data_IF_415561713946
#
_entry.id   IF_415561713946
#
_cell.length_a   1.000
_cell.length_b   1.000
_cell.length_c   1.000
_cell.angle_alpha   90.00
_cell.angle_beta   90.00
_cell.angle_gamma   90.00
#
_symmetry.space_group_name_H-M   'P 1'
#
loop_
_entity.id
_entity.type
_entity.pdbx_description
1 polymer ?
#
# COMPACT_ATOMS: atom_id res chain seq x y z
N UNK A 1 -21.96 25.76 -19.29
CA UNK A 1 -21.66 24.28 -19.70
C UNK A 1 -20.05 24.18 -19.62
N UNK A 2 -20.40 22.96 -18.62
CA UNK A 2 -19.83 21.95 -19.00
C UNK A 2 -20.12 20.37 -18.86
N UNK A 3 -20.42 19.41 -19.83
CA UNK A 3 -20.47 18.54 -19.81
C UNK A 3 -20.15 17.44 -20.61
N UNK A 4 -19.01 17.60 -21.54
CA UNK A 4 -18.85 16.84 -22.73
C UNK A 4 -17.23 16.19 -22.59
N UNK A 5 -16.81 16.76 -21.51
CA UNK A 5 -15.06 16.54 -21.09
C UNK A 5 -15.26 15.46 -20.12
N UNK A 6 -16.31 15.02 -19.18
CA UNK A 6 -16.02 14.74 -17.74
C UNK A 6 -16.60 13.14 -18.26
N UNK A 7 -17.84 13.15 -19.40
CA UNK A 7 -18.34 11.96 -19.84
C UNK A 7 -17.02 11.09 -20.45
N UNK A 8 -16.00 11.44 -21.15
CA UNK A 8 -14.99 10.73 -22.07
C UNK A 8 -13.90 10.29 -21.15
N UNK A 9 -13.86 11.00 -19.67
CA UNK A 9 -12.70 9.72 -18.98
C UNK A 9 -13.06 8.67 -18.66
N UNK A 10 -13.87 8.56 -18.54
CA UNK A 10 -14.76 7.58 -17.66
C UNK A 10 -14.48 6.49 -18.59
N UNK A 11 -14.53 6.49 -20.10
CA UNK A 11 -14.21 5.07 -21.06
C UNK A 11 -12.84 5.06 -21.25
N UNK A 12 -12.01 5.78 -21.33
CA UNK A 12 -10.89 5.10 -22.13
C UNK A 12 -9.84 5.41 -21.24
N UNK A 13 -9.89 5.61 -19.79
CA UNK A 13 -8.79 5.86 -18.87
C UNK A 13 -8.61 4.54 -18.45
N UNK A 14 -7.43 3.66 -18.50
CA UNK A 14 -6.69 2.87 -17.37
C UNK A 14 -6.19 3.33 -16.40
N UNK A 15 -6.61 2.39 -15.28
CA UNK A 15 -6.06 2.84 -13.81
C UNK A 15 -5.21 1.60 -13.17
N UNK A 16 -4.22 2.50 -13.10
CA UNK A 16 -3.14 1.11 -12.51
C UNK A 16 -2.59 1.34 -11.23
N UNK A 17 -1.90 0.82 -10.43
CA UNK A 17 -1.58 0.52 -9.42
C UNK A 17 -0.18 -0.43 -9.25
N UNK A 18 0.93 -0.15 -9.09
CA UNK A 18 2.61 -0.86 -9.23
C UNK A 18 3.09 -0.40 -7.88
N UNK A 19 3.35 -1.85 -7.59
CA UNK A 19 4.66 -2.45 -6.44
C UNK A 19 5.93 -1.85 -7.11
N UNK A 20 6.66 -0.24 -6.25
CA UNK A 20 7.45 0.20 -7.18
C UNK A 20 8.88 -0.57 -6.22
N UNK A 21 8.59 -0.48 -4.80
CA UNK A 21 9.73 -1.04 -3.77
C UNK A 21 9.19 -1.61 -2.57
N UNK A 22 10.14 -2.37 -1.78
CA UNK A 22 9.81 -3.12 -0.44
C UNK A 22 11.13 -2.80 0.51
N UNK A 23 10.29 -2.17 1.71
CA UNK A 23 11.67 -1.81 2.41
C UNK A 23 11.79 -0.62 2.76
N UNK A 24 12.86 -0.06 3.76
CA UNK A 24 12.86 1.60 4.34
C UNK A 24 14.34 2.25 3.35
N UNK A 25 13.56 3.27 3.38
CA UNK A 25 15.17 4.02 2.74
C UNK A 25 16.41 3.16 2.25
N UNK A 26 17.54 3.62 2.88
CA UNK A 26 18.69 2.51 2.30
C UNK A 26 18.13 1.25 2.15
N UNK A 27 17.82 0.47 2.41
CA UNK A 27 17.09 -0.84 2.65
C UNK A 27 15.88 -1.64 1.53
N UNK A 28 15.66 -0.06 1.07
CA UNK A 28 14.96 -0.27 -0.07
C UNK A 28 15.17 -1.61 -1.42
N UNK A 29 14.41 -2.66 -1.88
CA UNK A 29 14.71 -3.32 -2.91
C UNK A 29 13.50 -3.67 -3.74
N UNK A 30 13.84 -3.71 -5.15
CA UNK A 30 13.05 -4.31 -6.16
C UNK A 30 11.82 -5.60 -5.23
N UNK A 31 10.59 -5.22 -5.46
CA UNK A 31 9.54 -6.77 -5.03
C UNK A 31 9.86 -8.03 -5.16
N UNK A 32 10.69 -8.23 -6.42
CA UNK A 32 11.23 -9.45 -6.66
C UNK A 32 12.46 -10.05 -5.66
N UNK A 33 12.94 -9.00 -5.78
CA UNK A 33 14.43 -9.39 -4.35
C UNK A 33 14.51 -9.29 -2.97
N UNK A 34 12.79 -9.34 -2.09
CA UNK A 34 12.46 -9.11 -1.25
C UNK A 34 12.13 -10.54 -0.84
N UNK A 35 12.46 -11.00 0.37
CA UNK A 35 11.90 -11.94 1.20
C UNK A 35 12.17 -11.90 2.60
N UNK A 36 10.89 -11.98 3.17
CA UNK A 36 11.04 -11.95 4.60
C UNK A 36 11.84 -13.22 4.92
N UNK A 37 12.37 -13.32 6.66
CA UNK A 37 13.17 -14.06 6.76
C UNK A 37 11.80 -15.30 7.87
N UNK A 38 10.76 -15.20 7.96
CA UNK A 38 9.60 -15.66 8.10
C UNK A 38 8.29 -15.11 6.94
N UNK A 39 8.06 -16.75 6.30
CA UNK A 39 6.82 -16.03 5.57
C UNK A 39 5.39 -15.89 6.17
N UNK A 40 5.11 -16.40 6.90
CA UNK A 40 3.59 -16.02 7.90
C UNK A 40 3.91 -15.20 9.00
N UNK A 41 4.67 -15.13 9.28
CA UNK A 41 5.30 -13.42 10.36
C UNK A 41 5.97 -12.57 9.52
N UNK A 42 5.66 -11.63 9.45
CA UNK A 42 6.43 -10.52 8.73
C UNK A 42 5.45 -8.94 8.79
N UNK A 43 6.24 -8.01 8.93
CA UNK A 43 5.82 -6.91 8.63
C UNK A 43 6.66 -6.19 7.53
N UNK A 44 6.14 -5.55 6.26
CA UNK A 44 6.80 -4.20 5.54
C UNK A 44 6.09 -3.40 4.68
N UNK A 45 7.22 -2.64 4.90
CA UNK A 45 6.64 -0.96 4.46
C UNK A 45 6.86 -1.25 2.87
N UNK A 46 5.69 -0.89 1.97
CA UNK A 46 5.78 -1.07 0.44
C UNK A 46 5.24 0.53 -0.18
N UNK A 47 6.13 0.51 -0.87
CA UNK A 47 5.66 2.08 -1.87
C UNK A 47 5.14 1.64 -3.06
N UNK A 48 3.90 2.30 -3.54
CA UNK A 48 2.88 1.90 -4.34
C UNK A 48 2.70 3.04 -5.40
N UNK A 49 3.16 3.24 -6.52
CA UNK A 49 2.78 4.13 -7.79
C UNK A 49 1.40 3.84 -8.33
N UNK A 50 0.41 4.72 -8.59
CA UNK A 50 -0.64 4.35 -8.63
C UNK A 50 -1.12 6.08 -9.66
N UNK A 51 -2.14 5.52 -11.03
CA UNK A 51 -2.38 6.81 -11.52
C UNK A 51 -3.23 6.09 -12.78
N UNK A 52 -3.48 7.11 -13.83
CA UNK A 52 -4.24 6.64 -15.32
C UNK A 52 -2.56 6.15 -15.99
N UNK A 53 -2.79 5.60 -17.32
CA UNK A 53 -2.20 5.77 -18.69
C UNK A 53 -2.04 6.51 -19.33
N UNK A 54 -2.95 7.35 -19.44
CA UNK A 54 -2.80 8.78 -20.43
C UNK A 54 -2.53 10.01 -19.96
N UNK A 55 -2.20 10.01 -18.37
CA UNK A 55 -2.16 11.56 -17.12
C UNK A 55 -0.91 11.64 -16.85
N UNK A 56 -0.25 12.50 -16.98
CA UNK A 56 1.00 12.77 -16.62
C UNK A 56 1.28 12.71 -15.00
N UNK A 57 0.06 12.06 -13.89
CA UNK A 57 0.21 12.68 -13.09
C UNK A 57 -0.10 10.87 -11.83
N UNK A 58 0.37 11.13 -11.41
CA UNK A 58 0.54 9.64 -10.43
C UNK A 58 0.53 10.13 -9.17
N UNK A 59 0.22 8.80 -8.00
CA UNK A 59 0.02 9.42 -6.51
C UNK A 59 1.38 8.69 -5.79
N UNK A 60 2.12 8.51 -5.53
CA UNK A 60 3.05 7.81 -4.85
C UNK A 60 2.89 7.84 -3.30
N UNK A 61 2.57 6.18 -3.19
CA UNK A 61 1.34 5.72 -1.69
C UNK A 61 2.45 4.64 -0.62
N UNK A 62 2.51 5.13 0.74
CA UNK A 62 3.19 4.16 1.44
C UNK A 62 1.55 3.11 2.01
N UNK A 63 2.04 1.98 2.00
CA UNK A 63 1.25 1.16 2.72
C UNK A 63 2.20 -0.20 3.66
N UNK A 64 1.88 -0.51 4.81
CA UNK A 64 2.30 -1.81 5.57
C UNK A 64 1.90 -2.88 4.77
N UNK A 65 2.93 -3.57 4.32
CA UNK A 65 1.76 -5.12 4.09
C UNK A 65 2.52 -6.02 5.02
N UNK A 66 1.80 -6.85 5.84
CA UNK A 66 1.69 -7.58 7.22
C UNK A 66 1.24 -8.96 7.30
N UNK A 67 1.74 -9.89 8.02
CA UNK A 67 1.08 -11.01 8.40
C UNK A 67 0.17 -11.01 9.58
N UNK A 68 -1.19 -11.83 9.50
CA UNK A 68 -1.93 -11.37 10.60
C UNK A 68 -1.53 -11.82 11.99
N UNK A 69 -0.52 -13.06 11.81
CA UNK A 69 0.38 -13.37 13.17
C UNK A 69 1.27 -12.17 13.78
N UNK A 70 1.96 -11.53 12.47
CA UNK A 70 2.87 -10.27 13.54
C UNK A 70 2.31 -9.66 13.98
N UNK A 71 0.87 -9.00 13.67
CA UNK A 71 0.02 -7.94 13.62
C UNK A 71 -0.73 -8.21 15.42
N UNK A 72 -1.36 -9.69 15.22
CA UNK A 72 -1.51 -9.74 16.65
C UNK A 72 -0.44 -10.26 17.85
N UNK A 73 0.49 -10.33 17.58
CA UNK A 73 2.10 -9.96 18.11
C UNK A 73 2.71 -8.76 18.35
N UNK A 74 2.78 -7.65 17.50
CA UNK A 74 2.95 -6.67 18.26
C UNK A 74 2.04 -5.90 18.17
N UNK A 75 0.68 -5.71 18.68
CA UNK A 75 -0.78 -5.45 19.12
C UNK A 75 -0.95 -5.73 20.70
N UNK A 76 -1.06 -4.85 21.20
CA UNK A 76 -1.09 -4.94 22.84
C UNK A 76 -2.74 -5.16 22.85
N UNK A 77 -3.11 -6.59 23.66
CA UNK A 77 -4.53 -6.82 24.02
C UNK A 77 -5.45 -5.43 24.69
N UNK A 78 -6.63 -5.35 23.41
CA UNK A 78 -7.51 -4.44 23.62
C UNK A 78 -7.23 -3.53 22.64
N UNK A 79 -6.18 -3.32 21.82
CA UNK A 79 -6.00 -2.11 21.35
C UNK A 79 -6.87 -1.98 19.99
N UNK A 80 -6.67 -0.60 19.26
CA UNK A 80 -7.81 -0.67 18.15
C UNK A 80 -6.79 0.50 17.15
N UNK A 81 -6.63 -0.74 15.90
CA UNK A 81 -6.07 -0.44 14.85
C UNK A 81 -6.91 0.52 13.65
N UNK A 82 -6.70 1.77 12.64
CA UNK A 82 -7.45 2.00 11.84
C UNK A 82 -6.03 1.42 10.88
N UNK A 83 -7.63 0.56 9.81
CA UNK A 83 -7.05 -0.49 8.60
C UNK A 83 -6.53 0.30 7.71
N UNK A 84 -6.02 1.81 7.12
CA UNK A 84 -5.84 2.88 6.26
C UNK A 84 -4.53 2.48 5.87
N UNK A 85 -3.65 2.09 4.82
CA UNK A 85 -2.85 1.81 4.85
C UNK A 85 -2.23 0.69 5.10
N UNK A 86 -2.50 -0.37 5.74
CA UNK A 86 -2.85 -1.73 6.12
C UNK A 86 -3.28 -2.66 5.33
N UNK A 87 -2.40 -3.50 4.64
CA UNK A 87 -2.56 -4.85 3.76
C UNK A 87 -2.74 -6.00 4.88
N UNK A 88 -3.16 -7.06 4.72
CA UNK A 88 -3.18 -8.26 5.67
C UNK A 88 -2.82 -8.97 4.27
N UNK A 89 -1.77 -10.36 4.61
CA UNK A 89 -1.25 -10.81 4.22
C UNK A 89 -1.06 -12.11 4.47
N UNK A 90 -1.31 -13.37 4.35
CA UNK A 90 -1.11 -14.52 5.14
C UNK A 90 0.20 -15.41 5.00
N UNK A 91 0.85 -15.17 3.80
CA UNK A 91 1.66 -15.35 3.51
C UNK A 91 2.60 -14.53 2.43
N UNK A 92 3.82 -14.20 2.75
CA UNK A 92 4.45 -13.27 1.78
C UNK A 92 4.50 -13.79 0.66
N UNK A 93 3.76 -13.30 -0.76
CA UNK A 93 4.18 -13.14 -1.60
C UNK A 93 4.06 -11.98 -2.82
N UNK A 94 4.96 -11.56 -3.18
CA UNK A 94 5.38 -10.25 -4.28
C UNK A 94 4.41 -10.03 -5.31
N UNK A 95 3.89 -11.60 -5.89
CA UNK A 95 3.11 -11.77 -7.61
C UNK A 95 1.67 -11.34 -7.17
N UNK A 96 1.23 -12.12 -5.43
CA UNK A 96 0.11 -12.07 -5.09
C UNK A 96 -0.51 -10.31 -4.61
N UNK A 97 0.66 -9.74 -4.15
CA UNK A 97 0.64 -8.36 -3.64
C UNK A 97 1.07 -7.88 -4.97
N UNK A 98 1.00 -7.54 -5.47
CA UNK A 98 0.96 -6.60 -7.16
C UNK A 98 -0.44 -7.14 -7.51
N UNK A 99 -0.65 -8.09 -7.94
CA UNK A 99 -2.35 -8.49 -8.62
C UNK A 99 -2.82 -7.52 -7.55
N UNK A 100 -3.31 -7.75 -6.16
CA UNK A 100 -3.75 -7.22 -5.70
C UNK A 100 -4.41 -5.68 -5.60
N UNK A 101 -2.87 -5.10 -5.48
CA UNK A 101 -3.15 -3.79 -5.96
C UNK A 101 -2.95 -3.09 -7.41
N UNK A 102 -2.57 -3.85 -8.26
CA UNK A 102 -3.45 -3.59 -9.53
C UNK A 102 -4.89 -3.69 -9.65
N UNK A 103 -5.77 -4.97 -9.25
CA UNK A 103 -6.87 -5.27 -9.26
C UNK A 103 -7.27 -3.78 -8.18
N UNK A 104 -6.98 -3.90 -7.55
CA UNK A 104 -7.89 -2.97 -6.52
C UNK A 104 -7.43 -1.37 -7.41
N UNK A 105 -6.81 -0.66 -8.10
CA UNK A 105 -6.63 0.35 -8.62
C UNK A 105 -7.38 0.44 -9.94
N UNK A 106 -7.90 -0.75 -10.98
CA UNK A 106 -8.98 -1.03 -11.79
C UNK A 106 -10.33 -0.69 -10.95
N UNK A 107 -10.21 -1.09 -10.27
CA UNK A 107 -11.77 -0.81 -8.95
C UNK A 107 -11.76 1.02 -8.87
N UNK A 108 -11.03 1.57 -8.68
CA UNK A 108 -11.25 3.18 -8.33
C UNK A 108 -11.35 3.89 -10.09
N UNK A 109 -12.74 3.67 -9.71
CA UNK A 109 -13.34 4.43 -11.44
C UNK A 109 -14.25 5.46 -10.87
N UNK A 110 -14.11 6.37 -11.81
CA UNK A 110 -15.34 7.59 -11.33
C UNK A 110 -15.47 8.89 -12.28
N UNK A 111 -16.53 9.46 -12.51
CA UNK A 111 -16.47 9.94 -13.35
C UNK A 111 -15.59 11.63 -13.69
N UNK A 112 -14.81 11.67 -12.57
CA UNK A 112 -14.17 13.13 -12.57
C UNK A 112 -12.27 12.52 -12.15
N UNK A 113 -11.98 12.93 -12.49
CA UNK A 113 -10.35 12.55 -12.33
C UNK A 113 -9.91 12.60 -11.07
N UNK A 114 -10.54 13.73 -10.10
CA UNK A 114 -10.82 14.04 -8.72
C UNK A 114 -11.15 12.52 -7.89
N UNK A 115 -12.21 12.40 -8.24
CA UNK A 115 -13.03 10.83 -7.77
C UNK A 115 -12.18 9.62 -7.65
N UNK A 116 -11.66 9.47 -8.93
CA UNK A 116 -10.56 8.48 -8.98
C UNK A 116 -9.17 8.67 -8.09
N UNK A 117 -9.05 9.44 -7.84
CA UNK A 117 -7.80 9.88 -7.26
C UNK A 117 -8.05 9.92 -5.73
N UNK A 118 -9.02 10.51 -5.44
CA UNK A 118 -9.52 9.85 -3.76
C UNK A 118 -10.08 8.89 -3.63
N UNK A 119 -10.41 8.10 -4.75
CA UNK A 119 -10.31 6.28 -4.58
C UNK A 119 -8.89 5.49 -4.32
N UNK A 120 -8.14 6.22 -5.54
CA UNK A 120 -6.73 5.25 -4.79
C UNK A 120 -6.37 5.97 -3.79
N UNK A 121 -6.28 7.23 -3.32
CA UNK A 121 -6.16 7.85 -1.80
C UNK A 121 -6.59 6.99 -1.12
N UNK A 122 -7.39 6.09 -0.72
CA UNK A 122 -7.92 5.10 0.48
C UNK A 122 -7.55 3.82 0.75
N UNK A 123 -5.85 3.65 -0.61
CA UNK A 123 -4.81 2.04 -0.14
C UNK A 123 -3.73 2.38 0.93
N UNK A 124 -3.49 4.19 0.54
CA UNK A 124 -2.23 3.91 1.57
C UNK A 124 -2.08 5.50 1.80
N UNK A 125 -0.99 6.37 2.13
CA UNK A 125 -0.95 7.56 2.40
C UNK A 125 0.23 8.21 1.56
N UNK A 126 -0.40 9.12 1.08
CA UNK A 126 0.23 10.17 0.33
C UNK A 126 1.95 10.40 0.97
N UNK A 127 3.04 10.48 -0.05
CA UNK A 127 4.24 11.72 0.27
C UNK A 127 4.18 12.70 0.98
N UNK A 128 3.12 13.36 0.79
CA UNK A 128 2.77 14.66 1.21
C UNK A 128 1.26 14.93 2.31
N UNK A 129 1.29 13.88 2.27
CA UNK A 129 -0.16 14.13 3.12
C UNK A 129 -0.28 13.84 4.60
N UNK A 130 1.09 13.00 5.39
CA UNK A 130 2.02 12.84 6.47
C UNK A 130 3.40 12.78 6.84
N UNK A 131 3.91 13.42 7.44
CA UNK A 131 4.96 12.84 8.12
C UNK A 131 5.07 12.64 9.22
N UNK A 132 4.05 12.72 9.89
CA UNK A 132 4.09 11.80 11.20
C UNK A 132 3.05 11.00 11.30
N UNK A 133 2.05 10.60 10.50
CA UNK A 133 1.12 9.57 10.36
C UNK A 133 1.49 7.74 9.62
N UNK A 134 2.37 7.08 10.64
CA UNK A 134 3.01 5.85 10.15
C UNK A 134 1.23 4.69 11.02
N UNK A 135 0.30 4.30 10.44
CA UNK A 135 -0.71 3.47 10.96
C UNK A 135 0.02 2.38 12.34
N UNK A 136 1.53 2.32 11.77
CA UNK A 136 2.46 0.99 13.01
C UNK A 136 3.56 1.88 13.35
N UNK A 137 3.73 2.61 14.21
CA UNK A 137 5.08 2.63 14.51
C UNK A 137 6.41 2.14 13.67
N UNK A 138 6.93 2.92 12.95
CA UNK A 138 8.34 1.71 12.09
C UNK A 138 8.93 1.16 12.39
N UNK A 139 9.49 1.40 14.18
CA UNK A 139 10.60 0.71 14.82
C UNK A 139 9.36 -0.71 15.02
N UNK A 140 8.08 -0.75 15.03
CA UNK A 140 7.38 -2.37 15.22
C UNK A 140 8.00 -3.00 14.01
N UNK A 141 8.45 -2.44 13.11
CA UNK A 141 8.46 -3.02 11.70
C UNK A 141 9.85 -4.31 12.49
N UNK A 142 10.66 -3.87 13.05
CA UNK A 142 12.15 -4.64 12.97
C UNK A 142 12.13 -5.28 14.10
N UNK A 143 11.39 -4.78 15.10
CA UNK A 143 11.29 -5.75 16.81
C UNK A 143 10.89 -7.06 16.96
N UNK A 144 9.90 -7.74 16.06
CA UNK A 144 9.23 -8.85 16.46
C UNK A 144 9.68 -10.25 16.44
N UNK A 145 11.01 -10.09 16.98
CA UNK A 145 11.96 -11.35 16.85
C UNK A 145 13.20 -11.12 17.31
N UNK A 146 13.35 -10.10 17.85
CA UNK A 146 15.19 -10.03 19.18
C UNK A 146 14.92 -10.84 20.33
N UNK A 147 13.36 -11.25 21.02
CA UNK A 147 12.88 -11.87 22.13
C UNK A 147 13.40 -13.58 22.17
N UNK A 148 13.76 -14.19 21.59
CA UNK A 148 14.27 -15.45 21.64
C UNK A 148 15.64 -15.58 22.26
N UNK A 149 16.42 -15.25 22.42
CA UNK A 149 17.75 -14.81 22.69
C UNK A 149 18.05 -14.30 24.18
N UNK A 150 17.35 -14.46 25.32
CA UNK A 150 17.56 -14.37 26.69
C UNK A 150 16.79 -15.45 27.47
#
# INVERSE_FOLDING_TARGET
MPKVASVDFARRVMIFGRLESIGLGPNEVLPEQYSPRVRSCFAVQCFLRMGTSHGPETQDQRVLVCSPTWLTEAQPAGSVLRGQGLLLMTDFDAGVLRTAIDQFAKRCTGPTREEVFQKLGRLGFSEFEDYNRTPIPLYLIDEAHESDNL
#
